data_IF_854021262082
#
_entry.id   IF_854021262082
#
_cell.length_a   1.000
_cell.length_b   1.000
_cell.length_c   1.000
_cell.angle_alpha   90.00
_cell.angle_beta   90.00
_cell.angle_gamma   90.00
#
_symmetry.space_group_name_H-M   'P 1'
#
loop_
_entity.id
_entity.type
_entity.pdbx_description
1 polymer ?
#
# COMPACT_ATOMS: atom_id res chain seq x y z
N UNK A 1 -28.22 4.83 20.90
CA UNK A 1 -26.11 4.74 21.51
C UNK A 1 -26.41 3.12 21.97
N UNK A 2 -25.54 2.21 20.83
CA UNK A 2 -25.40 1.09 21.55
C UNK A 2 -24.30 1.10 22.38
N UNK A 3 -24.21 1.01 23.43
CA UNK A 3 -23.47 0.70 24.70
C UNK A 3 -22.51 -0.63 24.37
N UNK A 4 -20.75 -0.11 24.06
CA UNK A 4 -20.00 -1.18 23.64
C UNK A 4 -19.51 -1.51 25.11
N UNK A 5 -20.01 -2.84 25.45
CA UNK A 5 -19.15 -3.79 26.57
C UNK A 5 -17.56 -3.97 26.33
N UNK A 6 -16.68 -3.34 26.82
CA UNK A 6 -15.22 -3.41 26.77
C UNK A 6 -14.86 -4.50 27.52
N UNK A 7 -14.06 -6.47 26.55
CA UNK A 7 -13.50 -7.12 27.83
C UNK A 7 -12.65 -6.23 29.11
N UNK A 8 -12.38 -6.96 29.86
CA UNK A 8 -11.13 -6.23 30.96
C UNK A 8 -10.21 -6.06 30.72
N UNK A 9 -9.73 -6.85 29.72
CA UNK A 9 -7.94 -6.65 28.97
C UNK A 9 -8.11 -5.63 28.62
N UNK A 10 -8.67 -5.23 27.69
CA UNK A 10 -9.00 -3.84 27.18
C UNK A 10 -9.19 -2.30 27.75
N UNK A 11 -9.63 -2.68 28.62
CA UNK A 11 -9.57 -1.07 29.62
C UNK A 11 -8.46 -1.45 30.28
N UNK A 12 -7.50 -2.31 31.15
CA UNK A 12 -6.48 -2.35 31.61
C UNK A 12 -5.31 -1.77 30.91
N UNK A 13 -5.85 -2.12 29.28
CA UNK A 13 -4.32 -1.61 28.36
C UNK A 13 -4.64 0.31 28.28
N UNK A 14 -5.76 0.44 27.97
CA UNK A 14 -6.05 2.20 28.37
C UNK A 14 -5.59 2.55 29.60
N UNK A 15 -5.64 1.94 30.43
CA UNK A 15 -5.50 2.26 31.98
C UNK A 15 -3.80 2.30 32.36
N UNK A 16 -3.07 1.41 31.51
CA UNK A 16 -1.42 1.33 31.54
C UNK A 16 -1.03 2.28 30.35
N UNK A 17 -1.87 3.15 29.77
CA UNK A 17 -1.30 4.10 28.75
C UNK A 17 -1.48 3.70 27.30
N UNK A 18 -2.22 2.58 27.45
CA UNK A 18 -2.18 2.09 25.81
C UNK A 18 -3.38 2.90 24.55
N UNK A 19 -2.95 2.81 24.06
CA UNK A 19 -3.80 3.23 22.75
C UNK A 19 -4.61 2.10 21.95
N UNK A 20 -5.99 2.67 21.55
CA UNK A 20 -6.50 1.99 20.71
C UNK A 20 -7.32 2.54 19.40
N UNK A 21 -7.04 1.98 18.53
CA UNK A 21 -7.65 2.60 17.08
C UNK A 21 -8.95 2.11 17.30
N UNK A 22 -9.70 3.20 16.97
CA UNK A 22 -11.57 2.88 16.50
C UNK A 22 -11.81 3.14 15.08
N UNK A 23 -12.09 2.18 14.35
CA UNK A 23 -12.31 2.27 12.73
C UNK A 23 -13.74 1.84 12.51
N UNK A 24 -13.87 2.42 11.11
CA UNK A 24 -15.63 2.44 10.72
C UNK A 24 -15.44 1.08 9.91
N UNK A 25 -16.21 -0.09 10.74
CA UNK A 25 -16.58 -1.36 9.70
C UNK A 25 -16.68 -1.19 8.49
N UNK A 26 -15.70 -1.90 7.67
CA UNK A 26 -16.18 -1.77 6.22
C UNK A 26 -16.86 -3.06 5.79
N UNK A 27 -18.14 -3.01 5.08
CA UNK A 27 -19.75 -4.24 5.29
C UNK A 27 -18.75 -5.01 4.10
N UNK A 28 -18.01 -4.47 2.69
CA UNK A 28 -17.72 -4.95 1.86
C UNK A 28 -15.88 -5.79 2.02
N UNK A 29 -15.63 -6.04 3.21
CA UNK A 29 -14.51 -6.89 3.71
C UNK A 29 -14.61 -8.06 3.60
N UNK A 30 -15.75 -8.69 2.87
CA UNK A 30 -16.27 -9.89 2.74
C UNK A 30 -15.74 -10.35 0.98
N UNK A 31 -15.69 -9.14 0.50
CA UNK A 31 -15.46 -9.24 -1.18
C UNK A 31 -13.51 -9.57 -1.33
N UNK A 32 -13.18 -9.51 0.12
CA UNK A 32 -11.53 -9.05 -0.14
C UNK A 32 -11.14 -7.77 0.36
N UNK A 33 -9.70 -7.83 -0.29
CA UNK A 33 -8.73 -6.85 -0.44
C UNK A 33 -7.98 -6.58 -1.32
N UNK A 34 -8.04 -5.17 -2.11
CA UNK A 34 -7.42 -5.24 -3.10
C UNK A 34 -5.88 -4.44 -2.62
N UNK A 35 -4.70 -5.09 -3.01
CA UNK A 35 -3.28 -4.45 -2.78
C UNK A 35 -2.86 -3.93 -4.16
N UNK A 36 -2.49 -2.53 -4.14
CA UNK A 36 -2.18 -2.04 -5.92
C UNK A 36 -0.45 -1.58 -5.54
N UNK A 37 0.20 -2.49 -6.50
CA UNK A 37 1.43 -1.98 -6.05
C UNK A 37 2.04 -1.08 -6.95
N UNK A 38 2.49 -0.33 -6.93
CA UNK A 38 3.65 0.79 -6.77
C UNK A 38 5.31 0.86 -7.05
N UNK A 39 5.61 1.24 -8.09
CA UNK A 39 6.52 1.48 -8.57
C UNK A 39 7.09 3.06 -8.66
N UNK A 40 7.76 3.65 -7.86
CA UNK A 40 8.06 5.23 -7.96
C UNK A 40 6.48 5.48 -7.21
N UNK A 41 5.94 6.42 -8.25
CA UNK A 41 4.48 6.76 -8.78
C UNK A 41 3.56 6.24 -9.84
N UNK A 42 3.91 5.24 -10.34
CA UNK A 42 3.52 4.34 -11.34
C UNK A 42 2.53 2.96 -11.01
N UNK A 43 1.83 2.83 -10.97
CA UNK A 43 0.91 1.57 -10.23
C UNK A 43 1.29 0.62 -11.73
N UNK A 44 2.40 -0.77 -11.17
CA UNK A 44 3.08 -2.03 -11.87
C UNK A 44 1.80 -3.25 -11.76
N UNK A 45 1.03 -3.36 -11.02
CA UNK A 45 0.15 -4.37 -10.73
C UNK A 45 -1.18 -4.32 -9.65
N UNK A 46 -1.34 -5.64 -9.83
CA UNK A 46 -2.69 -5.46 -8.16
C UNK A 46 -2.60 -6.72 -7.64
N UNK A 47 -3.01 -7.25 -6.72
CA UNK A 47 -3.16 -8.35 -6.06
C UNK A 47 -4.70 -8.60 -5.54
N UNK A 48 -5.15 -9.05 -5.20
CA UNK A 48 -6.68 -9.29 -4.74
C UNK A 48 -6.93 -10.42 -3.90
N UNK A 49 -6.49 -10.37 -2.43
CA UNK A 49 -6.88 -11.29 -1.80
C UNK A 49 -8.36 -11.74 -1.34
N UNK A 50 -8.97 -12.57 -1.77
CA UNK A 50 -10.29 -13.06 -1.08
C UNK A 50 -9.87 -13.86 0.22
N UNK A 51 -11.08 -13.45 1.25
CA UNK A 51 -11.01 -13.32 2.77
C UNK A 51 -12.34 -14.45 2.52
N UNK A 52 -12.22 -15.71 2.90
CA UNK A 52 -13.18 -16.99 3.08
C UNK A 52 -13.98 -16.81 4.36
N UNK A 53 -13.74 -15.86 4.99
CA UNK A 53 -14.66 -15.74 6.02
C UNK A 53 -14.44 -14.64 7.04
N UNK A 54 -15.59 -13.72 6.89
CA UNK A 54 -15.28 -12.65 7.77
C UNK A 54 -15.65 -13.06 9.47
N UNK A 55 -14.93 -12.91 10.69
CA UNK A 55 -15.52 -13.46 12.05
C UNK A 55 -16.71 -11.90 12.21
N UNK A 56 -17.77 -12.40 12.22
CA UNK A 56 -18.79 -11.72 12.21
C UNK A 56 -19.18 -11.48 13.91
N UNK A 57 -19.30 -10.77 14.46
CA UNK A 57 -19.19 -10.10 15.63
C UNK A 57 -20.14 -11.18 16.92
N UNK A 58 -20.96 -11.83 16.24
CA UNK A 58 -22.22 -12.69 16.67
C UNK A 58 -21.44 -14.24 16.46
N UNK A 59 -20.71 -15.01 15.93
CA UNK A 59 -20.29 -15.79 15.95
C UNK A 59 -18.97 -16.26 16.24
N UNK A 60 -18.37 -16.26 17.49
CA UNK A 60 -17.52 -17.10 18.61
C UNK A 60 -18.40 -18.31 18.82
N UNK A 61 -18.34 -18.90 17.80
CA UNK A 61 -18.39 -20.70 17.55
C UNK A 61 -17.31 -21.17 17.85
N UNK A 62 -16.68 -21.93 18.62
CA UNK A 62 -15.11 -21.89 19.59
C UNK A 62 -15.34 -23.38 18.78
N UNK A 63 -15.60 -24.07 17.46
CA UNK A 63 -15.41 -24.97 16.87
C UNK A 63 -15.38 -25.07 15.03
N UNK A 64 -14.94 -23.72 14.69
CA UNK A 64 -14.82 -23.42 13.46
C UNK A 64 -13.32 -23.29 13.27
N UNK A 65 -12.50 -24.49 12.33
CA UNK A 65 -11.38 -23.95 11.84
C UNK A 65 -11.22 -22.28 11.75
N UNK A 66 -9.59 -22.03 12.00
CA UNK A 66 -9.86 -20.95 11.62
C UNK A 66 -9.51 -20.35 10.10
N UNK A 67 -10.58 -19.14 9.75
CA UNK A 67 -10.44 -19.21 7.87
C UNK A 67 -9.03 -19.02 7.72
N UNK A 68 -9.12 -19.56 6.34
CA UNK A 68 -7.22 -19.84 5.71
C UNK A 68 -7.73 -18.28 5.00
N UNK A 69 -6.83 -17.46 4.56
CA UNK A 69 -6.79 -16.81 3.74
C UNK A 69 -6.55 -17.47 2.42
N UNK A 70 -7.20 -17.38 1.39
CA UNK A 70 -7.47 -17.91 0.20
C UNK A 70 -6.04 -17.18 -1.03
N UNK A 71 -5.49 -18.14 -1.75
CA UNK A 71 -4.00 -17.19 -2.30
C UNK A 71 -4.70 -16.48 -2.84
N UNK A 72 -3.51 -15.13 -2.86
CA UNK A 72 -3.53 -13.77 -3.50
C UNK A 72 -3.55 -13.90 -5.48
N UNK A 73 -4.65 -13.54 -6.08
CA UNK A 73 -4.84 -13.41 -7.30
C UNK A 73 -4.02 -12.22 -8.04
N UNK A 74 -2.77 -12.38 -8.61
CA UNK A 74 -2.24 -11.17 -9.28
C UNK A 74 -2.71 -10.91 -10.90
N UNK A 75 -2.59 -9.65 -10.65
CA UNK A 75 -2.75 -8.95 -12.15
C UNK A 75 -2.25 -7.66 -12.59
N UNK A 76 -2.25 -7.59 -13.90
CA UNK A 76 -1.68 -6.44 -14.33
C UNK A 76 -2.25 -5.38 -14.32
N UNK A 77 -1.02 -4.39 -14.36
CA UNK A 77 -2.00 -2.72 -13.87
C UNK A 77 -2.62 -2.39 -15.02
N UNK A 78 -3.60 -3.21 -16.42
CA UNK A 78 -4.28 -3.24 -17.22
C UNK A 78 -5.17 -3.85 -16.95
N UNK A 79 -5.35 -4.36 -16.04
CA UNK A 79 -6.74 -5.38 -15.55
C UNK A 79 -7.88 -4.03 -15.43
N UNK A 80 -8.96 -4.40 -16.15
CA UNK A 80 -9.80 -3.52 -16.41
C UNK A 80 -10.49 -3.27 -15.20
N UNK A 81 -10.93 -4.24 -14.36
CA UNK A 81 -11.56 -4.54 -13.07
C UNK A 81 -10.96 -3.27 -11.99
N UNK A 82 -9.67 -3.17 -12.03
CA UNK A 82 -8.74 -1.94 -11.17
C UNK A 82 -8.30 -1.17 -11.99
N UNK A 83 -8.94 -0.76 -13.18
CA UNK A 83 -8.41 0.70 -14.04
C UNK A 83 -8.55 2.04 -13.47
N UNK A 84 -9.90 2.19 -12.97
CA UNK A 84 -10.28 3.46 -12.33
C UNK A 84 -9.34 3.05 -10.66
N UNK A 85 -9.00 2.46 -9.71
CA UNK A 85 -8.04 2.37 -8.55
C UNK A 85 -6.63 2.57 -9.56
N UNK A 86 -6.07 2.13 -10.50
CA UNK A 86 -5.07 2.78 -11.23
C UNK A 86 -4.99 4.19 -11.53
N UNK A 87 -6.30 5.07 -11.91
CA UNK A 87 -6.28 6.59 -12.33
C UNK A 87 -6.40 7.19 -10.78
N UNK A 88 -6.84 6.58 -10.14
CA UNK A 88 -7.09 7.48 -8.90
C UNK A 88 -5.52 7.64 -7.85
N UNK A 89 -5.04 6.32 -8.39
CA UNK A 89 -3.67 6.04 -7.39
C UNK A 89 -2.74 7.01 -8.27
N UNK A 90 -2.45 6.95 -9.39
CA UNK A 90 -1.24 7.86 -10.05
C UNK A 90 -2.15 9.16 -10.24
N UNK A 91 -3.39 9.59 -11.10
CA UNK A 91 -3.53 11.43 -11.49
C UNK A 91 -4.08 11.73 -10.02
N UNK A 92 -4.08 11.40 -8.78
CA UNK A 92 -4.62 12.29 -7.67
C UNK A 92 -4.24 11.53 -6.16
N UNK A 93 -3.94 10.57 -5.96
CA UNK A 93 -3.81 9.77 -4.45
C UNK A 93 -2.25 9.92 -4.43
N UNK A 94 -1.28 9.31 -4.97
CA UNK A 94 0.22 9.38 -5.13
C UNK A 94 0.45 11.21 -4.90
N UNK A 95 0.06 11.76 -6.38
CA UNK A 95 0.65 13.53 -5.86
C UNK A 95 0.35 14.02 -4.99
N UNK A 96 -0.88 13.93 -4.50
CA UNK A 96 -1.76 14.46 -2.98
C UNK A 96 -0.71 14.27 -1.87
N UNK A 97 -0.69 13.08 -1.19
CA UNK A 97 0.02 12.44 -0.53
C UNK A 97 2.01 12.93 -0.62
N UNK A 98 2.31 12.74 -1.90
CA UNK A 98 3.59 13.37 -1.75
C UNK A 98 3.39 15.28 -1.28
N UNK A 99 2.51 16.10 -1.65
CA UNK A 99 2.25 17.14 -1.15
C UNK A 99 1.91 16.85 -0.07
N UNK A 100 1.24 16.71 0.77
CA UNK A 100 0.88 16.42 2.30
C UNK A 100 2.11 16.46 3.01
N UNK A 101 2.81 14.99 2.53
CA UNK A 101 4.13 14.70 3.01
C UNK A 101 5.38 15.06 2.80
N UNK A 102 5.41 16.35 1.98
CA UNK A 102 6.44 16.39 0.99
C UNK A 102 7.74 15.81 0.81
N UNK A 103 6.91 14.85 0.18
CA UNK A 103 8.01 13.55 -0.43
C UNK A 103 8.09 13.87 -2.09
N UNK A 104 9.23 13.54 -2.26
CA UNK A 104 10.47 14.50 -3.45
C UNK A 104 9.86 13.03 -4.67
N UNK A 105 9.62 13.00 -5.95
CA UNK A 105 9.28 12.00 -6.76
C UNK A 105 10.86 11.01 -6.16
N UNK A 106 11.98 11.29 -6.24
CA UNK A 106 12.91 10.51 -5.90
C UNK A 106 13.26 9.87 -4.77
N UNK A 107 12.45 10.06 -3.53
CA UNK A 107 12.48 9.65 -2.41
C UNK A 107 11.13 9.01 -1.85
N UNK A 108 10.13 8.33 -3.29
CA UNK A 108 9.28 7.54 -3.13
C UNK A 108 9.76 6.09 -2.77
N UNK A 109 9.39 5.00 -2.57
CA UNK A 109 10.08 3.85 -2.27
C UNK A 109 10.03 3.27 -4.11
N UNK A 110 11.12 2.42 -4.29
CA UNK A 110 10.99 1.83 -5.79
C UNK A 110 9.92 1.03 -6.04
N UNK A 111 9.43 0.00 -4.69
CA UNK A 111 8.76 -0.82 -4.55
C UNK A 111 7.90 -0.84 -3.50
N UNK A 112 6.49 -0.09 -3.43
CA UNK A 112 5.63 0.08 -2.51
C UNK A 112 3.83 -0.48 -2.64
N UNK A 113 3.04 -1.05 -1.64
CA UNK A 113 2.40 -1.19 -2.05
C UNK A 113 1.02 0.04 -0.89
N UNK A 114 0.09 -0.76 -1.69
CA UNK A 114 -1.64 0.38 -0.63
C UNK A 114 -2.62 -0.78 -1.05
N UNK A 115 -3.03 -1.04 0.26
CA UNK A 115 -4.29 -1.77 0.69
C UNK A 115 -5.31 -1.30 0.83
N UNK A 116 -6.33 -1.35 -0.32
CA UNK A 116 -7.93 -1.44 -0.11
C UNK A 116 -8.80 -2.04 0.11
N UNK A 117 -9.47 -1.45 0.99
CA UNK A 117 -11.23 -2.30 0.75
C UNK A 117 -12.34 -2.09 -0.16
N UNK A 118 -13.20 -2.65 -0.47
CA UNK A 118 -14.44 -2.20 -1.40
C UNK A 118 -15.14 -1.12 -0.34
N UNK A 119 -15.80 -0.40 -0.79
CA UNK A 119 -17.36 0.41 0.04
C UNK A 119 -18.23 -0.14 -0.53
N UNK A 120 -19.24 0.23 0.26
CA UNK A 120 -20.27 0.09 -0.30
C UNK A 120 -20.74 0.93 -1.30
N UNK A 121 -22.04 0.67 -2.44
CA UNK A 121 -22.27 1.70 -3.25
C UNK A 121 -22.60 1.43 -4.71
N UNK A 122 -21.96 2.24 -5.64
CA UNK A 122 -21.96 1.82 -7.17
C UNK A 122 -21.13 2.10 -7.50
N UNK A 123 -21.02 1.47 -9.37
CA UNK A 123 -20.04 1.22 -9.72
C UNK A 123 -18.80 1.60 -9.73
N UNK A 124 -17.53 0.77 -9.82
CA UNK A 124 -16.24 1.00 -9.29
C UNK A 124 -16.09 2.18 -10.02
N UNK A 125 -15.54 3.19 -9.31
CA UNK A 125 -15.04 4.42 -9.55
C UNK A 125 -14.55 4.95 -8.45
N UNK A 126 -13.20 5.69 -8.29
CA UNK A 126 -12.61 6.16 -7.26
C UNK A 126 -12.89 6.21 -5.78
N UNK A 127 -14.13 6.47 -5.94
CA UNK A 127 -14.92 6.53 -4.27
C UNK A 127 -15.22 5.02 -3.93
N UNK A 128 -14.99 4.20 -4.81
CA UNK A 128 -15.20 2.79 -4.21
C UNK A 128 -13.99 1.86 -3.81
N UNK A 129 -13.26 2.93 -2.95
CA UNK A 129 -12.28 2.12 -2.48
C UNK A 129 -12.19 2.58 -0.86
N UNK A 130 -11.78 1.91 -0.65
CA UNK A 130 -11.17 2.55 1.27
C UNK A 130 -9.76 2.23 1.88
N UNK A 131 -8.77 3.27 1.55
CA UNK A 131 -7.21 2.86 1.76
C UNK A 131 -7.13 2.01 3.27
N UNK A 132 -6.48 1.01 3.79
CA UNK A 132 -6.53 0.37 4.75
C UNK A 132 -4.83 0.81 5.46
N UNK A 133 -3.69 0.43 4.12
CA UNK A 133 -2.75 -0.05 4.38
C UNK A 133 -1.56 0.52 3.90
N UNK A 134 -0.82 1.50 3.57
CA UNK A 134 0.69 1.26 3.22
C UNK A 134 1.81 0.70 3.53
N UNK A 135 2.49 -0.26 2.61
CA UNK A 135 3.48 -0.36 2.98
C UNK A 135 4.76 -0.49 2.03
N UNK A 136 5.47 0.51 2.45
CA UNK A 136 6.69 0.90 2.67
C UNK A 136 8.05 -0.05 2.05
N UNK A 137 7.98 -0.98 2.70
CA UNK A 137 9.47 -2.37 2.54
C UNK A 137 8.15 -3.83 2.56
N UNK A 138 9.58 -4.81 2.60
CA UNK A 138 9.12 -6.12 2.42
C UNK A 138 7.66 -6.30 1.58
N UNK A 139 7.55 -5.95 0.49
CA UNK A 139 6.10 -6.31 -0.47
C UNK A 139 6.85 -7.08 -1.21
N UNK A 140 7.07 -8.31 -1.00
CA UNK A 140 6.73 -9.67 -1.75
C UNK A 140 5.21 -10.58 -1.22
N UNK A 141 5.02 -11.12 -1.68
CA UNK A 141 5.09 -11.30 -3.28
C UNK A 141 4.25 -10.12 -3.97
N UNK A 142 5.11 -9.95 -5.21
CA UNK A 142 4.36 -9.13 -6.03
C UNK A 142 4.23 -9.59 -7.39
N UNK A 143 2.90 -8.71 -8.34
CA UNK A 143 2.72 -9.64 -9.49
C UNK A 143 4.36 -9.55 -10.59
N UNK A 144 3.95 -10.08 -11.98
CA UNK A 144 4.87 -10.41 -12.65
C UNK A 144 5.29 -9.32 -13.77
N UNK A 145 4.18 -8.30 -13.62
CA UNK A 145 4.23 -7.21 -14.19
C UNK A 145 5.55 -6.19 -13.64
N UNK A 146 5.17 -6.12 -12.30
CA UNK A 146 6.12 -5.38 -11.50
C UNK A 146 7.77 -5.55 -11.71
N UNK A 147 7.95 -6.39 -12.46
CA UNK A 147 9.43 -7.30 -12.42
C UNK A 147 10.10 -6.35 -12.95
N UNK A 148 9.72 -6.17 -14.72
CA UNK A 148 10.72 -4.83 -15.77
C UNK A 148 10.39 -3.77 -14.94
N UNK A 149 9.72 -3.12 -14.27
CA UNK A 149 9.31 -1.36 -14.32
C UNK A 149 10.33 -1.27 -13.11
N UNK A 150 10.34 -2.02 -12.13
CA UNK A 150 11.16 -1.95 -10.47
C UNK A 150 13.15 -2.22 -11.41
N UNK A 151 12.80 -3.45 -12.22
CA UNK A 151 14.23 -3.55 -12.59
C UNK A 151 14.91 -2.35 -13.33
N UNK A 152 13.94 -1.32 -14.37
CA UNK A 152 14.42 -0.53 -15.18
C UNK A 152 14.37 0.60 -13.89
N UNK A 153 13.85 1.40 -13.48
CA UNK A 153 13.47 2.18 -12.05
C UNK A 153 15.16 2.31 -10.76
N UNK A 154 15.33 0.72 -10.68
CA UNK A 154 16.60 0.26 -9.67
C UNK A 154 18.28 0.84 -10.82
N UNK A 155 17.90 0.47 -11.68
CA UNK A 155 18.89 0.73 -12.76
C UNK A 155 19.24 2.50 -13.28
N UNK A 156 17.96 2.78 -13.19
CA UNK A 156 18.15 4.23 -13.62
C UNK A 156 18.57 5.35 -11.71
N UNK A 157 18.33 4.95 -11.12
CA UNK A 157 18.62 5.71 -9.70
C UNK A 157 20.05 5.46 -9.58
N UNK A 158 20.44 3.78 -9.76
CA UNK A 158 21.68 3.27 -9.92
C UNK A 158 22.65 4.63 -11.02
N UNK A 159 22.54 4.90 -11.77
CA UNK A 159 23.02 5.46 -12.38
C UNK A 159 23.12 7.03 -12.20
N UNK A 160 21.75 7.55 -11.58
CA UNK A 160 21.43 8.85 -11.56
C UNK A 160 22.81 9.51 -10.23
N UNK A 161 22.68 8.42 -9.28
CA UNK A 161 23.04 8.17 -7.86
C UNK A 161 24.89 8.65 -8.33
N UNK A 162 25.23 7.71 -9.14
CA UNK A 162 26.66 8.18 -9.83
C UNK A 162 26.98 9.46 -10.34
N UNK A 163 26.36 9.96 -11.14
CA UNK A 163 26.32 11.50 -12.02
C UNK A 163 26.34 12.31 -10.52
N UNK A 164 25.39 11.88 -9.38
CA UNK A 164 25.40 13.10 -8.36
C UNK A 164 26.70 12.91 -7.64
N UNK A 165 27.36 11.70 -7.20
CA UNK A 165 28.48 11.78 -6.78
C UNK A 165 29.82 12.26 -7.79
N UNK A 166 29.79 12.50 -8.68
CA UNK A 166 30.67 13.05 -9.57
C UNK A 166 30.88 14.68 -10.04
N UNK A 167 29.28 15.10 -9.81
CA UNK A 167 29.07 16.50 -9.58
C UNK A 167 29.44 17.02 -8.22
N UNK A 168 29.72 16.36 -7.35
CA UNK A 168 30.08 16.61 -5.91
C UNK A 168 31.65 16.45 -5.54
N UNK A 169 32.26 15.48 -6.32
CA UNK A 169 33.87 15.59 -6.23
C UNK A 169 34.52 17.32 -6.37
N UNK A 170 35.42 17.42 -5.52
CA UNK A 170 35.99 19.29 -5.46
C UNK A 170 36.67 18.95 -6.77
N UNK A 171 36.97 19.91 -7.29
CA UNK A 171 38.08 20.11 -8.85
C UNK A 171 39.07 20.04 -7.82
N UNK A 172 39.76 18.99 -8.25
CA UNK A 172 41.14 18.58 -8.41
C UNK A 172 42.03 20.19 -8.50
N UNK A 173 42.16 21.12 -8.06
CA UNK A 173 43.54 22.63 -8.61
C UNK A 173 44.09 21.57 -9.28
N UNK A 174 44.43 21.60 -10.49
CA UNK A 174 45.55 21.54 -10.95
C UNK A 174 46.82 21.97 -10.61
N UNK A 175 47.68 21.47 -10.12
CA UNK A 175 49.00 22.15 -9.92
C UNK A 175 49.50 22.74 -10.84
N UNK A 176 49.54 24.35 -11.20
CA UNK A 176 50.62 25.01 -12.06
C UNK A 176 51.98 24.72 -11.61
N UNK A 177 52.36 23.66 -12.98
CA UNK A 177 54.35 23.19 -12.65
C UNK A 177 54.76 24.40 -13.24
N UNK A 178 55.38 25.26 -12.72
CA UNK A 178 56.28 26.39 -13.09
C UNK A 178 57.80 25.66 -13.43
#
# INVERSE_FOLDING_TARGET
>A
KQTVQWKDGVVKKLNDGGVLIDQAYQPQSSEGMVRCYVCGHRVVGFGHNLITALMTPTAIDTTSSTPQPMGRAMFGPEVTRFVALRKAMEDRWIPEMQRLLSIADHDLPLLWDADFLFRPGEAISDGSYALCEINASSVAPFPPSAVQPVAAAAIGRRDGGEVRRLQHLPRQDRCADD
#
